data_IF_975778924867
#
_entry.id   IF_975778924867
#
_cell.length_a   1.000
_cell.length_b   1.000
_cell.length_c   1.000
_cell.angle_alpha   90.00
_cell.angle_beta   90.00
_cell.angle_gamma   90.00
#
_symmetry.space_group_name_H-M   'P 1'
#
loop_
_entity.id
_entity.type
_entity.pdbx_description
1 polymer ?
#
# COMPACT_ATOMS: atom_id res chain seq x y z
N UNK A 1 23.52 60.05 -27.37
CA UNK A 1 22.35 59.03 -27.75
C UNK A 1 22.66 57.67 -28.38
N UNK A 2 24.18 57.34 -28.29
CA UNK A 2 24.69 56.32 -28.99
C UNK A 2 24.95 54.77 -28.02
N UNK A 3 25.50 55.38 -26.47
CA UNK A 3 25.45 54.44 -26.24
C UNK A 3 24.44 53.79 -25.23
N UNK A 4 23.67 54.22 -25.00
CA UNK A 4 22.14 53.53 -24.27
C UNK A 4 21.81 51.88 -25.43
N UNK A 5 21.64 52.93 -26.33
CA UNK A 5 21.13 51.45 -27.55
C UNK A 5 22.20 50.52 -27.43
N UNK A 6 23.44 50.32 -27.48
CA UNK A 6 24.11 49.11 -27.01
C UNK A 6 24.20 48.80 -25.81
N UNK A 7 23.80 48.81 -24.42
CA UNK A 7 23.66 48.61 -23.44
C UNK A 7 22.49 47.78 -23.63
N UNK A 8 21.36 48.37 -24.26
CA UNK A 8 20.18 47.79 -23.99
C UNK A 8 19.52 46.81 -24.75
N UNK A 9 20.86 46.38 -25.59
CA UNK A 9 20.66 45.21 -26.70
C UNK A 9 21.60 44.05 -25.71
N UNK A 10 22.70 44.86 -25.26
CA UNK A 10 23.33 43.69 -24.48
C UNK A 10 22.24 43.13 -23.25
N UNK A 11 21.79 44.25 -22.35
CA UNK A 11 20.63 43.52 -21.78
C UNK A 11 19.53 42.26 -21.92
N UNK A 12 18.83 42.31 -23.20
CA UNK A 12 17.93 42.06 -23.57
C UNK A 12 18.72 40.52 -24.32
N UNK A 13 19.31 40.88 -24.71
CA UNK A 13 20.30 39.33 -25.02
C UNK A 13 20.96 38.88 -23.85
N UNK A 14 21.18 38.98 -22.57
CA UNK A 14 21.36 38.47 -21.44
C UNK A 14 20.03 37.91 -20.93
N UNK A 15 18.99 38.70 -20.62
CA UNK A 15 17.69 38.29 -20.60
C UNK A 15 17.15 37.24 -21.30
N UNK A 16 17.20 37.49 -22.89
CA UNK A 16 16.66 36.20 -23.22
C UNK A 16 17.33 34.69 -23.42
N UNK A 17 18.81 35.17 -23.43
CA UNK A 17 19.32 33.79 -22.94
C UNK A 17 19.06 32.83 -21.64
N UNK A 18 18.93 34.01 -20.83
CA UNK A 18 18.45 33.64 -19.16
C UNK A 18 16.53 32.65 -19.58
N UNK A 19 15.56 32.74 -20.14
CA UNK A 19 14.13 32.63 -20.60
C UNK A 19 14.72 31.50 -21.10
N UNK A 20 15.43 31.28 -22.13
CA UNK A 20 15.52 30.13 -22.92
C UNK A 20 16.44 28.87 -22.08
N UNK A 21 17.20 29.00 -21.24
CA UNK A 21 18.02 28.33 -20.66
C UNK A 21 17.20 27.75 -19.38
N UNK A 22 15.96 28.73 -18.71
CA UNK A 22 15.08 28.11 -17.94
C UNK A 22 14.22 27.47 -18.47
N UNK A 23 13.38 28.21 -19.62
CA UNK A 23 12.43 26.95 -20.70
C UNK A 23 12.97 25.43 -20.72
N UNK A 24 14.25 25.50 -21.08
CA UNK A 24 14.75 24.22 -21.25
C UNK A 24 15.15 22.76 -20.36
N UNK A 25 15.28 23.49 -18.97
CA UNK A 25 15.38 22.86 -17.89
C UNK A 25 14.05 22.11 -17.28
N UNK A 26 12.36 22.84 -17.39
CA UNK A 26 11.95 22.98 -16.98
C UNK A 26 11.18 21.50 -17.93
N UNK A 27 11.30 21.81 -19.11
CA UNK A 27 10.78 21.03 -20.57
C UNK A 27 11.39 19.63 -20.00
N UNK A 28 12.91 19.51 -19.64
CA UNK A 28 13.52 18.30 -19.39
C UNK A 28 12.91 17.25 -18.35
N UNK A 29 12.53 17.80 -17.07
CA UNK A 29 12.03 17.46 -15.57
C UNK A 29 10.76 17.33 -15.99
N UNK A 30 9.80 17.95 -16.96
CA UNK A 30 8.50 17.37 -16.96
C UNK A 30 8.65 15.99 -17.50
N UNK A 31 9.22 15.80 -18.55
CA UNK A 31 9.08 14.55 -19.45
C UNK A 31 10.02 13.33 -18.52
N UNK A 32 11.16 13.49 -17.78
CA UNK A 32 11.30 12.30 -17.06
C UNK A 32 10.77 11.99 -15.85
N UNK A 33 9.97 12.96 -15.06
CA UNK A 33 8.51 12.46 -14.33
C UNK A 33 7.95 12.01 -14.86
N UNK A 34 6.99 12.11 -16.35
CA UNK A 34 6.06 11.27 -16.73
C UNK A 34 6.44 9.69 -17.23
N UNK A 35 7.68 9.98 -17.54
CA UNK A 35 8.13 8.39 -18.38
C UNK A 35 8.16 7.92 -16.82
N UNK A 36 8.76 8.03 -15.67
CA UNK A 36 8.96 7.09 -14.97
C UNK A 36 7.88 6.73 -13.98
N UNK A 37 6.77 7.75 -13.99
CA UNK A 37 5.58 7.66 -13.57
C UNK A 37 4.51 5.99 -14.40
N UNK A 38 4.77 6.33 -15.55
CA UNK A 38 4.70 4.94 -16.70
C UNK A 38 5.35 3.75 -16.23
N UNK A 39 6.45 3.53 -16.30
CA UNK A 39 7.43 3.05 -16.07
C UNK A 39 7.05 2.42 -14.28
N UNK A 40 6.60 3.23 -13.43
CA UNK A 40 6.94 2.81 -12.58
C UNK A 40 4.90 1.91 -12.42
N UNK A 41 3.69 2.57 -12.72
CA UNK A 41 2.73 1.74 -13.01
C UNK A 41 2.75 0.69 -13.83
N UNK A 42 3.37 0.33 -14.89
CA UNK A 42 3.12 -0.92 -15.95
C UNK A 42 4.29 -2.04 -14.78
N UNK A 43 5.21 -1.72 -14.39
CA UNK A 43 6.18 -2.71 -12.99
C UNK A 43 5.05 -3.09 -12.02
N UNK A 44 4.38 -2.04 -11.33
CA UNK A 44 3.52 -2.50 -10.64
C UNK A 44 2.39 -3.41 -10.99
N UNK A 45 1.95 -3.27 -12.23
CA UNK A 45 0.75 -4.42 -12.81
C UNK A 45 1.37 -5.54 -12.96
N UNK A 46 2.07 -5.51 -13.62
CA UNK A 46 3.18 -7.07 -13.93
C UNK A 46 3.76 -7.45 -12.43
N UNK A 47 4.14 -6.76 -11.39
CA UNK A 47 4.47 -7.46 -10.28
C UNK A 47 3.06 -8.48 -9.42
N UNK A 48 1.91 -7.57 -9.80
CA UNK A 48 0.51 -7.84 -9.19
C UNK A 48 0.01 -9.05 -9.93
N UNK A 49 0.04 -9.24 -11.28
CA UNK A 49 -0.48 -10.40 -11.99
C UNK A 49 0.54 -11.42 -11.89
N UNK A 50 2.13 -11.12 -11.91
CA UNK A 50 2.66 -12.24 -11.29
C UNK A 50 2.13 -13.05 -9.64
N UNK A 51 2.25 -12.10 -9.31
CA UNK A 51 1.83 -12.24 -7.16
C UNK A 51 0.68 -13.50 -7.47
N UNK A 52 -1.02 -12.66 -8.42
CA UNK A 52 -1.87 -13.36 -8.30
C UNK A 52 -1.89 -14.33 -9.38
N UNK A 53 -0.88 -15.34 -10.12
CA UNK A 53 -0.53 -16.51 -10.57
C UNK A 53 0.48 -17.15 -9.67
N UNK A 54 1.18 -16.71 -9.37
CA UNK A 54 2.29 -17.76 -8.27
C UNK A 54 1.62 -17.92 -6.83
N UNK A 55 1.09 -17.36 -6.52
CA UNK A 55 0.04 -17.27 -5.41
C UNK A 55 -1.25 -17.65 -5.31
N UNK A 56 -2.30 -18.41 -5.74
CA UNK A 56 -3.53 -19.09 -6.37
C UNK A 56 -4.37 -19.13 -4.88
N UNK A 57 -3.74 -19.45 -4.05
CA UNK A 57 -4.33 -19.99 -2.40
C UNK A 57 -3.19 -19.39 -1.39
N UNK A 58 -3.81 -17.99 -0.97
CA UNK A 58 -3.28 -17.53 -0.12
C UNK A 58 -3.46 -18.14 1.15
N UNK A 59 -2.37 -17.99 1.78
CA UNK A 59 -2.28 -18.83 3.42
C UNK A 59 -2.77 -17.99 4.29
N UNK A 60 -3.66 -18.62 5.11
CA UNK A 60 -3.62 -17.37 6.43
C UNK A 60 -2.91 -17.33 7.43
N UNK A 61 -2.88 -16.11 8.11
CA UNK A 61 -1.62 -15.90 8.87
C UNK A 61 -0.64 -16.37 8.79
N UNK A 62 -0.14 -16.17 7.83
CA UNK A 62 1.19 -15.91 6.87
C UNK A 62 1.88 -15.03 6.24
N UNK A 63 2.94 -14.67 6.38
CA UNK A 63 3.84 -13.10 5.34
C UNK A 63 3.27 -13.21 4.05
N UNK A 64 3.40 -14.17 3.42
CA UNK A 64 3.03 -14.47 1.69
C UNK A 64 1.32 -13.99 1.72
N UNK A 65 0.37 -14.52 2.59
CA UNK A 65 -0.78 -14.78 1.76
C UNK A 65 -1.55 -13.36 2.40
N UNK A 66 -1.77 -12.64 3.56
CA UNK A 66 -1.87 -11.47 3.52
C UNK A 66 -1.59 -10.40 2.65
N UNK A 67 -0.12 -10.01 2.85
CA UNK A 67 0.77 -8.80 1.80
C UNK A 67 -0.28 -9.50 0.63
N UNK A 68 0.33 -10.58 0.31
CA UNK A 68 -0.46 -10.97 -1.26
C UNK A 68 -1.81 -10.38 -1.56
N UNK A 69 -2.62 -11.11 -0.81
CA UNK A 69 -4.41 -10.38 -0.57
C UNK A 69 -4.65 -8.73 -0.26
N UNK A 70 -4.02 -8.04 0.51
CA UNK A 70 -3.92 -6.53 0.69
C UNK A 70 -2.94 -6.04 -1.28
N UNK A 71 -1.90 -6.45 -1.30
CA UNK A 71 -1.38 -5.88 -2.34
C UNK A 71 -2.23 -5.76 -3.80
N UNK A 72 -2.64 -7.39 -3.38
CA UNK A 72 -3.62 -7.05 -5.01
C UNK A 72 -4.88 -6.24 -5.12
N UNK A 73 -5.83 -6.43 -3.51
CA UNK A 73 -6.61 -5.74 -3.84
C UNK A 73 -6.16 -3.98 -4.13
N UNK A 74 -4.77 -3.49 -3.92
CA UNK A 74 -4.73 -2.43 -3.78
C UNK A 74 -4.57 -1.95 -5.28
N UNK A 75 -3.51 -2.59 -6.00
CA UNK A 75 -2.86 -3.02 -7.22
C UNK A 75 -3.70 -2.01 -7.84
N UNK A 76 -5.06 -2.02 -8.25
CA UNK A 76 -5.67 -1.70 -9.49
C UNK A 76 -6.02 -2.53 -10.94
N UNK A 77 -5.28 -3.80 -10.75
CA UNK A 77 -5.21 -5.12 -11.18
C UNK A 77 -7.18 -5.75 -11.01
N UNK A 78 -7.84 -6.12 -12.19
CA UNK A 78 -8.62 -7.14 -12.41
C UNK A 78 -8.12 -8.52 -11.77
N UNK A 79 -8.79 -8.73 -10.27
CA UNK A 79 -8.48 -10.03 -9.74
C UNK A 79 -9.96 -10.31 -9.87
N UNK A 80 -10.48 -11.88 -10.25
CA UNK A 80 -11.62 -12.43 -9.99
C UNK A 80 -12.32 -12.18 -8.23
N UNK A 81 -13.07 -11.81 -8.52
CA UNK A 81 -13.69 -11.48 -6.92
C UNK A 81 -13.80 -12.90 -5.92
N UNK A 82 -14.27 -13.50 -6.86
CA UNK A 82 -13.96 -15.30 -5.87
C UNK A 82 -12.46 -15.63 -5.50
N UNK A 83 -11.29 -15.28 -5.68
CA UNK A 83 -9.96 -15.17 -5.54
C UNK A 83 -10.18 -14.55 -3.59
N UNK A 84 -10.90 -13.53 -3.99
CA UNK A 84 -11.17 -12.80 -2.12
C UNK A 84 -11.86 -13.68 -1.38
N UNK A 85 -13.27 -14.28 -2.01
CA UNK A 85 -14.13 -15.13 -1.07
C UNK A 85 -13.61 -16.46 -1.13
N UNK A 86 -12.66 -16.85 -1.61
CA UNK A 86 -12.40 -17.83 -1.43
C UNK A 86 -11.26 -17.74 -0.11
N UNK A 87 -10.34 -16.55 0.28
CA UNK A 87 -9.56 -16.57 0.81
C UNK A 87 -10.36 -16.28 2.21
N UNK A 88 -11.22 -15.03 1.94
CA UNK A 88 -12.11 -14.90 3.27
C UNK A 88 -13.00 -16.47 4.48
N UNK A 89 -13.29 -17.16 3.34
CA UNK A 89 -13.94 -18.31 3.64
C UNK A 89 -12.77 -19.08 4.74
N UNK A 90 -11.22 -19.27 4.11
CA UNK A 90 -10.59 -19.60 4.41
C UNK A 90 -10.08 -19.10 5.89
N UNK A 91 -10.33 -17.59 5.93
CA UNK A 91 -9.95 -16.80 7.34
C UNK A 91 -11.22 -17.56 8.30
N UNK A 92 -12.48 -17.74 8.22
CA UNK A 92 -13.75 -17.64 8.94
C UNK A 92 -13.02 -19.18 9.42
N UNK A 93 -13.03 -19.92 8.34
CA UNK A 93 -12.68 -21.37 8.79
C UNK A 93 -11.24 -21.47 9.93
N UNK A 94 -10.40 -20.87 9.40
CA UNK A 94 -8.82 -20.73 10.25
C UNK A 94 -9.18 -20.34 11.57
N UNK A 95 -10.31 -18.87 11.89
CA UNK A 95 -10.34 -18.38 12.86
C UNK A 95 -11.28 -19.38 13.85
N UNK A 96 -12.19 -20.04 13.49
CA UNK A 96 -12.99 -20.63 14.09
C UNK A 96 -12.42 -21.72 14.87
N UNK A 97 -11.85 -22.55 13.45
CA UNK A 97 -10.84 -24.04 14.11
C UNK A 97 -9.78 -23.46 15.53
N UNK A 98 -9.62 -22.32 15.27
CA UNK A 98 -8.92 -21.42 16.60
C UNK A 98 -9.27 -20.58 17.54
N UNK A 99 -10.70 -20.87 17.86
CA UNK A 99 -11.77 -20.68 18.72
C UNK A 99 -10.83 -19.14 18.69
N UNK A 100 -10.76 -18.28 17.63
CA UNK A 100 -10.36 -16.86 17.46
C UNK A 100 -9.01 -16.47 17.76
N UNK A 101 -8.05 -17.66 18.57
CA UNK A 101 -6.65 -17.68 18.80
C UNK A 101 -6.05 -17.97 17.35
N UNK A 102 -5.47 -16.60 16.85
CA UNK A 102 -4.74 -16.95 15.34
C UNK A 102 -3.34 -17.71 15.76
N UNK A 103 -2.52 -16.87 16.57
CA UNK A 103 -1.06 -16.87 17.65
C UNK A 103 -1.31 -16.36 19.05
N UNK A 104 -0.49 -16.77 20.04
CA UNK A 104 -0.60 -16.30 21.34
C UNK A 104 0.13 -15.71 21.76
N UNK A 105 1.63 -15.12 21.06
CA UNK A 105 3.22 -14.20 20.43
C UNK A 105 2.67 -13.14 19.87
N UNK A 106 2.29 -13.68 18.56
CA UNK A 106 2.72 -12.84 17.20
C UNK A 106 1.45 -11.75 16.68
N UNK A 107 0.74 -11.38 17.54
CA UNK A 107 -0.39 -10.16 17.47
C UNK A 107 0.31 -9.77 16.02
N UNK A 108 1.00 -9.07 15.28
CA UNK A 108 1.00 -8.81 13.88
C UNK A 108 0.30 -9.95 13.15
N UNK A 109 0.04 -11.33 13.05
CA UNK A 109 -0.62 -12.31 12.60
C UNK A 109 -2.09 -11.44 12.05
N UNK A 110 -2.70 -10.74 13.85
CA UNK A 110 -3.82 -9.75 13.50
C UNK A 110 -4.06 -9.04 12.46
N UNK A 111 -2.93 -8.39 12.82
CA UNK A 111 -2.81 -7.04 12.33
C UNK A 111 -2.96 -7.47 10.91
N UNK A 112 -2.35 -8.18 10.29
CA UNK A 112 -2.21 -8.72 8.87
C UNK A 112 -3.67 -9.20 8.11
N UNK A 113 -4.11 -10.03 9.04
CA UNK A 113 -5.20 -10.26 8.41
C UNK A 113 -6.55 -9.23 8.43
N UNK A 114 -6.38 -8.29 9.65
CA UNK A 114 -7.41 -7.30 9.68
C UNK A 114 -7.01 -6.71 8.20
N UNK A 115 -5.72 -6.13 8.02
CA UNK A 115 -5.12 -5.24 6.73
C UNK A 115 -5.79 -6.52 5.43
N UNK A 116 -5.87 -7.50 5.02
CA UNK A 116 -6.37 -8.00 3.76
C UNK A 116 -7.48 -8.13 3.96
N UNK A 117 -8.28 -8.48 5.43
CA UNK A 117 -9.66 -8.10 5.17
C UNK A 117 -10.27 -7.06 5.17
N UNK A 118 -9.63 -6.08 5.56
CA UNK A 118 -10.33 -4.23 5.19
C UNK A 118 -9.83 -4.30 3.96
N UNK A 119 -8.90 -4.40 3.17
CA UNK A 119 -8.82 -3.93 1.92
C UNK A 119 -9.90 -4.88 0.86
N UNK A 120 -10.45 -6.03 1.33
CA UNK A 120 -11.14 -6.76 0.55
C UNK A 120 -12.48 -6.39 0.87
N UNK A 121 -12.64 -4.92 1.56
CA UNK A 121 -14.31 -4.73 2.25
C UNK A 121 -15.02 -5.55 2.95
N UNK A 122 -13.93 -6.57 3.99
CA UNK A 122 -14.88 -7.96 4.91
C UNK A 122 -14.99 -7.54 6.17
N UNK A 123 -16.01 -7.25 7.08
CA UNK A 123 -16.05 -7.08 8.62
C UNK A 123 -15.23 -7.68 9.81
N UNK A 124 -14.24 -7.09 10.16
CA UNK A 124 -13.34 -7.94 11.30
C UNK A 124 -13.83 -8.03 12.51
N UNK A 125 -14.63 -7.24 12.35
CA UNK A 125 -15.56 -7.42 14.04
C UNK A 125 -16.31 -8.75 14.00
N UNK A 126 -16.45 -9.39 13.19
CA UNK A 126 -16.95 -10.84 13.11
C UNK A 126 -16.72 -11.60 12.25
N UNK A 127 -15.95 -12.19 12.39
CA UNK A 127 -14.83 -13.17 11.49
C UNK A 127 -15.52 -14.62 12.24
N UNK A 128 -16.40 -15.24 11.35
CA UNK A 128 -16.29 -16.16 11.95
C UNK A 128 -17.24 -16.70 13.51
N UNK A 129 -17.65 -15.64 14.10
CA UNK A 129 -18.08 -14.95 15.51
C UNK A 129 -17.05 -14.82 16.37
N UNK A 130 -16.06 -14.29 15.62
CA UNK A 130 -15.07 -13.50 16.29
C UNK A 130 -14.71 -11.92 16.37
N UNK A 131 -14.34 -11.32 16.88
CA UNK A 131 -13.96 -9.40 16.95
C UNK A 131 -12.60 -9.90 16.47
N UNK A 132 -11.51 -9.48 16.02
CA UNK A 132 -10.14 -9.46 15.65
C UNK A 132 -9.95 -8.32 16.26
N UNK A 133 -10.38 -7.08 16.25
CA UNK A 133 -10.05 -6.01 16.54
C UNK A 133 -10.01 -6.47 18.53
N UNK A 134 -10.53 -7.01 19.23
CA UNK A 134 -10.42 -6.79 20.41
C UNK A 134 -9.03 -8.10 20.59
N UNK A 135 -8.31 -8.47 19.75
CA UNK A 135 -7.48 -9.14 19.85
C UNK A 135 -5.69 -8.32 20.48
N UNK A 136 -6.21 -6.97 18.92
CA UNK A 136 -5.28 -5.56 19.21
C UNK A 136 -5.31 -4.74 20.26
N UNK A 137 -6.73 -4.91 20.99
CA UNK A 137 -7.34 -3.63 22.10
C UNK A 137 -6.59 -3.68 23.05
N UNK A 138 -5.83 -5.31 23.49
CA UNK A 138 -5.08 -5.59 24.46
C UNK A 138 -3.55 -5.38 24.09
N UNK A 139 -3.16 -3.90 24.90
CA UNK A 139 -1.76 -3.70 24.91
C UNK A 139 -0.55 -4.50 25.39
N UNK A 140 -0.92 -4.96 26.28
CA UNK A 140 0.08 -5.79 26.76
C UNK A 140 0.68 -7.39 26.30
N UNK A 141 -0.58 -7.65 25.43
CA UNK A 141 -0.52 -8.64 24.51
C UNK A 141 0.31 -8.12 23.20
N UNK A 142 -0.06 -7.16 22.59
CA UNK A 142 0.63 -6.61 21.28
C UNK A 142 1.75 -6.04 21.89
N UNK A 143 2.26 -5.65 22.80
CA UNK A 143 3.98 -5.11 23.36
C UNK A 143 4.66 -6.81 23.31
N UNK A 144 4.15 -8.18 23.29
CA UNK A 144 5.11 -9.55 23.48
C UNK A 144 5.91 -9.53 22.15
N UNK A 145 5.52 -8.59 20.99
CA UNK A 145 6.79 -8.60 19.79
C UNK A 145 7.35 -6.94 19.76
N UNK A 146 7.56 -6.39 20.95
CA UNK A 146 8.17 -5.36 20.96
C UNK A 146 7.33 -4.39 20.22
N UNK A 147 8.31 -2.99 19.69
CA UNK A 147 7.60 -1.81 18.71
C UNK A 147 7.05 -2.65 17.96
N UNK A 148 7.71 -3.34 17.03
CA UNK A 148 6.19 -4.38 15.97
C UNK A 148 5.20 -4.28 16.14
N UNK A 149 4.55 -4.81 17.83
CA UNK A 149 3.18 -4.92 17.55
C UNK A 149 2.09 -3.63 17.50
N UNK A 150 3.01 -3.25 18.28
CA UNK A 150 2.04 -1.88 18.51
C UNK A 150 1.77 -0.98 17.17
N UNK A 151 2.92 -1.16 16.32
CA UNK A 151 3.29 -0.16 15.41
C UNK A 151 1.62 -1.01 14.36
N UNK A 152 2.12 -2.01 13.75
CA UNK A 152 0.94 -3.01 12.91
C UNK A 152 -0.23 -3.25 13.53
N UNK A 153 -0.46 -2.79 15.29
CA UNK A 153 -2.11 -2.86 15.57
C UNK A 153 -2.39 -1.33 15.31
N UNK A 154 -1.53 -0.18 14.99
CA UNK A 154 -2.26 1.51 14.86
C UNK A 154 -2.63 1.13 13.53
N UNK A 155 -1.62 0.81 12.30
CA UNK A 155 -1.88 0.31 10.73
C UNK A 155 -3.19 -0.75 10.68
N UNK A 156 -3.46 -1.38 11.79
CA UNK A 156 -4.66 -1.91 11.60
C UNK A 156 -5.64 -1.54 11.57
N UNK A 157 -5.83 -0.72 13.01
CA UNK A 157 -6.67 0.37 12.98
C UNK A 157 -7.21 1.12 12.52
N UNK A 158 -6.24 1.91 12.12
CA UNK A 158 -6.09 3.51 10.84
C UNK A 158 -6.73 2.83 9.68
N UNK A 159 -6.33 1.74 9.02
CA UNK A 159 -6.77 1.06 8.10
C UNK A 159 -8.17 0.95 6.96
N UNK A 160 -9.25 1.38 8.47
CA UNK A 160 -10.61 0.85 8.63
C UNK A 160 -11.04 1.85 9.68
N UNK A 161 -10.87 2.75 9.54
CA UNK A 161 -11.18 3.81 10.61
C UNK A 161 -11.71 3.03 12.22
N UNK A 162 -11.21 2.14 12.38
CA UNK A 162 -11.72 1.30 13.86
C UNK A 162 -11.53 1.70 15.13
N UNK A 163 -12.16 2.68 15.88
CA UNK A 163 -11.86 2.89 16.95
C UNK A 163 -11.51 1.77 17.44
#
# INVERSE_FOLDING_TARGET
MIGVNKLFKKVCAIFLSFVIAFGFTLSSSLESYAYSRQKLNKSMQETAALMYKTIPEPVVASIGGEWTVLSLARSGIKVPKKYYEDYYKRVEKTVKDAKGILHRMKFTEYSRVILALTAINKDVTDVGGYNLLSYLSNFDNVKKQGINGPIFALIAFDAGNYD
#
